data_IF_088434671698
#
_entry.id   IF_088434671698
#
_cell.length_a   1.000
_cell.length_b   1.000
_cell.length_c   1.000
_cell.angle_alpha   90.00
_cell.angle_beta   90.00
_cell.angle_gamma   90.00
#
_symmetry.space_group_name_H-M   'P 1'
#
loop_
_entity.id
_entity.type
_entity.pdbx_description
1 polymer ?
#
# COMPACT_ATOMS: atom_id res chain seq x y z
N UNK A 1 -16.59 36.37 -57.98
CA UNK A 1 -15.92 36.65 -56.40
C UNK A 1 -16.81 36.66 -55.63
N UNK A 2 -17.61 35.11 -54.77
CA UNK A 2 -18.08 34.99 -53.61
C UNK A 2 -17.55 35.23 -52.50
N UNK A 3 -18.12 35.96 -51.92
CA UNK A 3 -17.69 35.81 -50.36
C UNK A 3 -19.02 35.38 -49.63
N UNK A 4 -18.76 33.83 -49.49
CA UNK A 4 -20.31 33.20 -49.26
C UNK A 4 -19.96 33.47 -47.35
N UNK A 5 -20.19 33.89 -46.74
CA UNK A 5 -20.80 34.12 -45.45
C UNK A 5 -21.72 33.06 -45.14
N UNK A 6 -20.99 32.25 -44.44
CA UNK A 6 -21.80 30.88 -43.49
C UNK A 6 -22.26 31.67 -41.94
N UNK A 7 -23.76 31.64 -42.10
CA UNK A 7 -24.15 32.23 -40.68
C UNK A 7 -25.00 31.18 -39.97
N UNK A 8 -23.90 31.13 -39.08
CA UNK A 8 -24.34 29.91 -37.79
C UNK A 8 -25.33 30.40 -37.34
N UNK A 9 -26.36 29.66 -36.72
CA UNK A 9 -27.42 29.47 -36.04
C UNK A 9 -27.10 29.91 -34.60
N UNK A 10 -27.73 30.49 -33.80
CA UNK A 10 -27.72 31.32 -32.72
C UNK A 10 -27.53 30.27 -31.54
N UNK A 11 -27.93 29.22 -32.08
CA UNK A 11 -27.89 27.72 -31.21
C UNK A 11 -26.55 27.05 -31.35
N UNK A 12 -25.49 26.87 -32.46
CA UNK A 12 -24.10 26.52 -32.74
C UNK A 12 -23.52 27.38 -32.14
N UNK A 13 -23.57 28.96 -31.92
CA UNK A 13 -22.90 29.79 -31.38
C UNK A 13 -22.57 29.79 -29.77
N UNK A 14 -23.86 29.62 -29.38
CA UNK A 14 -24.32 29.52 -27.84
C UNK A 14 -23.55 27.46 -27.37
N UNK A 15 -23.94 26.91 -28.24
CA UNK A 15 -22.83 25.91 -27.70
C UNK A 15 -20.92 25.59 -28.15
N UNK A 16 -20.78 26.36 -29.17
CA UNK A 16 -19.29 26.75 -29.42
C UNK A 16 -18.83 27.62 -28.14
N UNK A 17 -19.70 28.69 -27.52
CA UNK A 17 -19.33 29.73 -26.53
C UNK A 17 -19.19 28.47 -25.59
N UNK A 18 -20.46 27.48 -25.05
CA UNK A 18 -20.38 26.86 -23.86
C UNK A 18 -19.23 25.76 -23.85
N UNK A 19 -18.84 25.28 -24.86
CA UNK A 19 -17.68 24.07 -25.21
C UNK A 19 -16.54 24.93 -25.06
N UNK A 20 -16.10 26.00 -25.37
CA UNK A 20 -14.75 27.30 -25.32
C UNK A 20 -15.09 27.47 -23.75
N UNK A 21 -16.08 27.67 -22.87
CA UNK A 21 -15.74 27.63 -21.29
C UNK A 21 -15.69 26.88 -20.47
N UNK A 22 -16.26 25.32 -21.30
CA UNK A 22 -15.69 24.27 -20.30
C UNK A 22 -14.11 24.21 -20.69
N UNK A 23 -13.58 24.22 -21.70
CA UNK A 23 -12.18 23.61 -22.17
C UNK A 23 -11.39 24.71 -21.29
N UNK A 24 -11.99 25.76 -21.06
CA UNK A 24 -11.18 26.94 -20.42
C UNK A 24 -11.41 27.14 -19.06
N UNK A 25 -12.10 26.09 -18.47
CA UNK A 25 -12.61 25.77 -16.81
C UNK A 25 -11.39 24.60 -17.05
N UNK A 26 -11.05 23.51 -17.78
CA UNK A 26 -10.70 21.98 -18.09
C UNK A 26 -9.00 22.80 -18.12
N UNK A 27 -8.67 23.50 -18.55
CA UNK A 27 -7.03 24.32 -18.95
C UNK A 27 -6.72 24.73 -17.48
N UNK A 28 -7.36 25.61 -16.68
CA UNK A 28 -6.95 26.07 -15.39
C UNK A 28 -6.79 25.09 -14.30
N UNK A 29 -7.73 23.90 -14.26
CA UNK A 29 -7.43 23.15 -13.78
C UNK A 29 -6.57 22.31 -13.54
N UNK A 30 -5.99 21.98 -14.98
CA UNK A 30 -4.97 21.44 -15.45
C UNK A 30 -3.33 22.06 -15.22
N UNK A 31 -3.44 23.54 -15.21
CA UNK A 31 -2.05 24.19 -14.82
C UNK A 31 -2.11 24.24 -13.61
N UNK A 32 -3.43 24.52 -12.46
CA UNK A 32 -3.74 24.14 -11.01
C UNK A 32 -2.51 23.29 -10.82
N UNK A 33 -3.06 21.84 -10.94
CA UNK A 33 -2.84 20.67 -10.81
C UNK A 33 -1.23 20.41 -11.71
N UNK A 34 -0.74 21.14 -12.76
CA UNK A 34 0.91 20.99 -12.75
C UNK A 34 1.37 21.68 -11.59
N UNK A 35 0.98 22.54 -11.38
CA UNK A 35 1.82 23.63 -10.17
C UNK A 35 1.98 22.78 -8.81
N UNK A 36 0.76 22.35 -8.70
CA UNK A 36 0.84 21.59 -7.32
C UNK A 36 1.80 20.64 -7.08
N UNK A 37 1.94 19.56 -8.49
CA UNK A 37 2.47 18.34 -8.98
C UNK A 37 3.92 18.73 -9.15
N UNK A 38 4.35 19.84 -9.46
CA UNK A 38 5.51 20.29 -9.37
C UNK A 38 6.56 21.17 -8.00
N UNK A 39 5.36 21.65 -7.27
CA UNK A 39 5.54 21.76 -5.86
C UNK A 39 5.92 20.46 -4.89
N UNK A 40 5.33 19.15 -5.23
CA UNK A 40 5.01 18.27 -4.78
C UNK A 40 6.52 17.46 -4.85
N UNK A 41 7.06 17.18 -3.79
CA UNK A 41 8.10 15.97 -3.47
C UNK A 41 7.65 14.92 -3.40
N UNK A 42 8.49 14.14 -4.47
CA UNK A 42 8.17 12.75 -4.52
C UNK A 42 9.46 11.89 -3.79
N UNK A 43 9.48 11.12 -2.83
CA UNK A 43 9.79 10.64 -2.38
C UNK A 43 10.03 9.00 -2.25
N UNK A 44 11.31 8.08 -2.54
CA UNK A 44 11.32 6.80 -2.80
C UNK A 44 11.87 5.98 -1.53
N UNK A 45 11.18 4.99 -0.98
CA UNK A 45 12.01 4.31 0.07
C UNK A 45 12.14 2.92 -0.35
N UNK A 46 13.29 2.51 -0.64
CA UNK A 46 14.21 1.46 -1.03
C UNK A 46 14.84 0.77 0.51
N UNK A 47 14.75 -0.61 0.64
CA UNK A 47 14.97 -1.67 1.09
C UNK A 47 14.92 -3.00 1.39
N UNK A 48 15.45 -3.73 1.57
CA UNK A 48 15.06 -5.11 1.75
C UNK A 48 13.85 -5.38 2.56
N UNK A 49 12.84 -6.57 2.11
CA UNK A 49 12.13 -6.96 3.15
C UNK A 49 12.17 -6.83 4.67
N UNK A 50 11.43 -6.55 4.81
CA UNK A 50 11.00 -6.04 6.70
C UNK A 50 12.09 -4.85 7.53
N UNK A 51 12.85 -4.32 6.46
CA UNK A 51 13.59 -3.13 7.07
C UNK A 51 12.81 -2.12 7.34
N UNK A 52 11.76 -2.01 8.02
CA UNK A 52 10.98 -1.08 8.73
C UNK A 52 10.41 0.02 7.60
N UNK A 53 10.08 0.53 6.37
CA UNK A 53 9.82 0.71 5.09
C UNK A 53 8.49 1.73 5.58
N UNK A 54 8.19 0.73 5.99
CA UNK A 54 6.12 0.76 6.08
C UNK A 54 6.09 1.44 7.64
N UNK A 55 7.03 1.19 8.28
CA UNK A 55 7.04 2.02 9.78
C UNK A 55 7.39 3.59 9.64
N UNK A 56 8.42 4.08 8.59
CA UNK A 56 8.67 5.26 8.53
C UNK A 56 7.11 5.97 7.58
N UNK A 57 6.89 5.40 6.70
CA UNK A 57 5.38 5.85 6.21
C UNK A 57 4.07 6.11 7.40
N UNK A 58 4.45 5.18 8.50
CA UNK A 58 3.43 5.00 9.81
C UNK A 58 3.66 6.39 10.36
N UNK A 59 5.47 6.87 10.72
CA UNK A 59 5.50 7.67 11.65
C UNK A 59 4.76 9.10 10.79
N UNK A 60 5.76 8.93 9.30
CA UNK A 60 5.13 10.48 8.56
C UNK A 60 3.61 11.19 8.78
N UNK A 61 2.87 9.82 8.56
CA UNK A 61 1.05 10.15 8.67
C UNK A 61 0.80 10.34 10.13
N UNK A 62 1.10 10.03 10.93
CA UNK A 62 1.18 10.57 12.68
C UNK A 62 1.45 12.07 12.71
N UNK A 63 2.60 12.22 12.55
CA UNK A 63 3.18 13.74 12.50
C UNK A 63 2.54 14.40 11.61
N UNK A 64 2.56 14.23 9.98
CA UNK A 64 1.77 15.34 9.28
C UNK A 64 0.50 15.03 8.78
N UNK A 65 -0.20 14.11 9.18
CA UNK A 65 -1.44 14.04 8.77
C UNK A 65 -2.69 12.93 9.44
N UNK A 66 -3.18 13.97 10.86
CA UNK A 66 -4.11 13.55 11.55
C UNK A 66 -3.97 12.26 12.22
N UNK A 67 -3.06 11.38 12.11
CA UNK A 67 -3.06 10.84 12.85
C UNK A 67 -3.95 9.40 11.84
N UNK A 68 -4.25 8.30 12.39
CA UNK A 68 -5.37 7.08 12.49
C UNK A 68 -6.84 7.65 13.18
N UNK A 69 -8.00 7.32 12.34
CA UNK A 69 -8.78 7.03 12.29
C UNK A 69 -9.19 5.68 13.12
N UNK A 70 -10.54 6.02 14.18
CA UNK A 70 -10.56 5.20 15.21
C UNK A 70 -11.08 3.77 14.37
N UNK A 71 -11.60 3.69 12.66
CA UNK A 71 -11.70 2.78 12.72
C UNK A 71 -10.96 2.04 11.94
N UNK A 72 -9.62 2.25 11.42
CA UNK A 72 -8.50 2.01 11.38
C UNK A 72 -7.93 1.43 12.37
N UNK A 73 -7.84 2.06 13.65
CA UNK A 73 -7.28 1.70 15.22
C UNK A 73 -8.15 -0.14 15.42
N UNK A 74 -9.42 -0.13 14.85
CA UNK A 74 -10.06 -1.10 15.29
C UNK A 74 -9.48 -2.35 14.31
N UNK A 75 -9.36 -1.95 13.19
CA UNK A 75 -8.77 -2.86 12.19
C UNK A 75 -7.34 -3.68 12.78
N UNK A 76 -6.57 -2.88 12.48
CA UNK A 76 -5.59 -3.47 12.99
C UNK A 76 -5.41 -4.08 14.91
N UNK A 77 -6.02 -4.23 15.34
CA UNK A 77 -6.23 -5.09 16.65
C UNK A 77 -5.96 -6.16 16.15
N UNK A 78 -6.99 -6.97 15.16
CA UNK A 78 -6.69 -7.74 14.69
C UNK A 78 -5.39 -8.64 14.37
N UNK A 79 -4.85 -7.55 13.17
CA UNK A 79 -3.18 -7.39 13.01
C UNK A 79 -2.34 -7.89 14.01
N UNK A 80 -2.62 -6.97 15.05
CA UNK A 80 -1.79 -7.23 16.50
C UNK A 80 -2.05 -8.13 17.06
N UNK A 81 -3.08 -9.18 17.11
CA UNK A 81 -3.37 -10.15 18.09
C UNK A 81 -3.01 -11.42 17.10
N UNK A 82 -2.90 -11.26 15.63
CA UNK A 82 -2.24 -12.44 14.45
C UNK A 82 -0.34 -12.25 14.96
N UNK A 83 -0.20 -10.80 15.02
CA UNK A 83 1.34 -11.03 15.30
C UNK A 83 2.16 -11.78 16.94
N UNK A 84 0.87 -11.38 17.77
CA UNK A 84 1.16 -11.98 18.97
C UNK A 84 1.12 -13.21 18.97
N UNK A 85 0.21 -13.85 18.58
CA UNK A 85 -0.06 -15.40 18.23
C UNK A 85 1.23 -16.30 17.40
N UNK A 86 1.52 -15.57 16.45
CA UNK A 86 2.53 -16.14 15.42
C UNK A 86 3.88 -15.94 15.97
N UNK A 87 3.89 -14.66 17.08
CA UNK A 87 5.68 -14.08 17.62
C UNK A 87 5.64 -16.14 18.76
N UNK A 88 4.18 -16.03 19.47
CA UNK A 88 4.67 -16.88 20.79
C UNK A 88 4.84 -18.48 20.00
N UNK A 89 3.88 -19.21 19.13
CA UNK A 89 4.18 -20.44 18.04
C UNK A 89 5.88 -20.59 17.90
N UNK A 90 6.54 -19.36 17.15
CA UNK A 90 7.53 -19.33 16.42
C UNK A 90 8.92 -19.63 18.23
N UNK A 91 8.24 -18.81 18.81
CA UNK A 91 8.99 -18.66 20.38
C UNK A 91 9.46 -20.24 20.69
N UNK A 92 8.16 -20.77 20.63
CA UNK A 92 7.70 -22.28 21.21
C UNK A 92 8.02 -23.44 20.51
N UNK A 93 9.26 -23.47 19.48
CA UNK A 93 9.71 -24.52 18.57
C UNK A 93 11.00 -24.94 19.12
N UNK A 94 11.98 -23.83 19.65
CA UNK A 94 13.10 -24.43 20.23
C UNK A 94 12.90 -24.25 21.73
N UNK A 95 12.35 -23.74 22.93
CA UNK A 95 12.60 -23.98 24.37
C UNK A 95 11.71 -24.55 24.94
N UNK A 96 12.60 -25.41 25.94
CA UNK A 96 12.05 -26.36 26.64
C UNK A 96 11.15 -25.85 28.01
N UNK A 97 9.73 -25.86 27.86
CA UNK A 97 9.11 -25.22 29.23
C UNK A 97 9.88 -25.43 30.50
N UNK A 98 9.56 -24.57 31.21
CA UNK A 98 10.59 -24.44 32.67
C UNK A 98 9.35 -25.07 33.80
N UNK A 99 7.93 -25.63 33.04
CA UNK A 99 7.26 -26.64 34.31
C UNK A 99 6.57 -27.40 33.28
N UNK A 100 6.16 -28.41 33.28
CA UNK A 100 5.54 -29.95 32.10
C UNK A 100 4.04 -29.32 32.13
N UNK A 101 3.66 -28.84 33.58
CA UNK A 101 2.29 -28.70 33.64
C UNK A 101 1.58 -28.02 32.61
N UNK A 102 2.24 -26.51 32.08
CA UNK A 102 2.30 -25.80 30.74
C UNK A 102 1.57 -26.32 29.68
N UNK A 103 2.14 -27.48 29.28
CA UNK A 103 2.06 -27.88 28.35
C UNK A 103 0.44 -28.03 27.32
N UNK A 104 -0.69 -27.92 28.15
CA UNK A 104 -1.79 -27.80 27.58
C UNK A 104 -2.33 -26.50 27.06
N UNK A 105 -1.46 -25.65 27.67
CA UNK A 105 -1.32 -23.86 26.83
C UNK A 105 -0.72 -23.49 25.61
N UNK A 106 0.27 -24.36 25.80
CA UNK A 106 0.92 -24.91 24.16
C UNK A 106 0.30 -25.08 23.63
N UNK A 107 -0.33 -26.24 23.45
CA UNK A 107 -1.28 -26.97 22.49
C UNK A 107 -2.59 -26.09 22.90
N UNK A 108 -3.28 -25.80 23.54
CA UNK A 108 -4.37 -24.66 22.93
C UNK A 108 -3.57 -23.33 22.12
N UNK A 109 -2.51 -23.17 22.44
CA UNK A 109 -2.27 -21.79 21.25
C UNK A 109 -2.18 -22.22 20.20
N UNK A 110 -1.27 -23.84 19.75
CA UNK A 110 -1.34 -23.96 18.34
C UNK A 110 -2.53 -24.57 17.89
N UNK A 111 -3.23 -24.59 18.46
CA UNK A 111 -4.82 -25.46 17.67
C UNK A 111 -5.67 -24.18 17.66
N UNK A 112 -5.45 -23.26 18.21
CA UNK A 112 -6.10 -21.62 17.35
C UNK A 112 -5.83 -20.81 16.89
N UNK A 113 -4.59 -21.20 16.76
CA UNK A 113 -2.96 -20.69 15.22
C UNK A 113 -3.52 -21.41 14.51
N UNK A 114 -4.01 -20.60 13.43
CA UNK A 114 -3.79 -22.01 11.70
C UNK A 114 -2.61 -21.63 11.45
N UNK A 115 -1.85 -22.78 11.37
CA UNK A 115 -0.80 -22.18 10.66
C UNK A 115 -0.59 -21.64 9.06
N UNK A 116 0.28 -20.46 10.18
CA UNK A 116 -0.07 -19.24 9.03
C UNK A 116 0.69 -19.70 7.64
N UNK A 117 -0.18 -19.63 6.58
CA UNK A 117 0.38 -19.71 4.91
C UNK A 117 1.75 -19.10 4.62
N UNK A 118 2.34 -18.50 5.83
CA UNK A 118 4.16 -18.21 5.91
C UNK A 118 4.88 -19.23 5.89
N UNK A 119 5.05 -20.09 4.68
CA UNK A 119 5.93 -20.22 4.80
C UNK A 119 7.54 -19.99 4.31
N UNK A 120 7.93 -19.41 5.89
CA UNK A 120 9.35 -18.96 5.25
C UNK A 120 10.21 -20.15 4.72
N UNK A 121 10.23 -19.88 3.41
CA UNK A 121 11.06 -20.74 3.00
C UNK A 121 12.96 -20.09 2.91
N UNK A 122 13.06 -20.75 4.40
CA UNK A 122 14.86 -20.72 4.92
C UNK A 122 14.83 -21.05 3.14
N UNK A 123 15.71 -20.18 2.51
CA UNK A 123 16.65 -19.78 1.17
C UNK A 123 17.77 -20.22 1.95
N UNK A 124 18.03 -21.58 2.33
CA UNK A 124 19.49 -21.82 2.92
C UNK A 124 20.45 -21.30 1.08
N UNK A 125 21.05 -20.60 1.91
CA UNK A 125 22.05 -20.33 1.06
C UNK A 125 23.18 -20.90 1.08
N UNK A 126 23.23 -22.27 0.77
CA UNK A 126 23.98 -23.00 0.89
C UNK A 126 24.59 -22.17 -0.75
N UNK A 127 26.14 -21.88 -0.83
CA UNK A 127 26.85 -21.95 -1.87
C UNK A 127 27.11 -23.22 -2.82
N UNK A 128 26.89 -22.23 -3.91
CA UNK A 128 26.90 -22.71 -5.52
C UNK A 128 26.14 -22.77 -6.26
N UNK A 129 24.99 -22.65 -6.62
CA UNK A 129 24.50 -22.37 -7.94
C UNK A 129 23.93 -20.85 -8.68
N UNK A 130 25.16 -20.48 -9.12
CA UNK A 130 25.09 -19.62 -10.06
C UNK A 130 24.08 -20.40 -11.01
N UNK A 131 23.36 -19.33 -11.89
CA UNK A 131 22.80 -19.26 -13.65
C UNK A 131 21.51 -19.40 -13.06
N UNK A 132 20.85 -18.85 -14.13
CA UNK A 132 19.28 -19.02 -14.82
C UNK A 132 18.38 -19.36 -14.12
N UNK A 133 17.10 -18.55 -13.59
CA UNK A 133 16.12 -17.92 -13.80
C UNK A 133 15.31 -17.15 -13.38
N UNK A 134 15.28 -16.29 -14.59
CA UNK A 134 14.29 -14.99 -14.44
C UNK A 134 12.70 -15.50 -14.35
N UNK A 135 11.88 -15.97 -13.47
CA UNK A 135 10.85 -15.90 -13.14
C UNK A 135 10.15 -14.94 -12.33
N UNK A 136 9.70 -14.16 -12.39
CA UNK A 136 7.80 -14.26 -13.03
C UNK A 136 6.97 -14.31 -11.33
N UNK A 137 6.91 -13.58 -10.49
CA UNK A 137 5.29 -13.20 -9.81
C UNK A 137 5.48 -11.86 -9.85
N UNK A 138 4.83 -10.62 -10.27
CA UNK A 138 2.99 -11.01 -10.28
C UNK A 138 1.98 -10.18 -9.52
N UNK A 139 2.23 -8.83 -9.70
CA UNK A 139 1.58 -7.36 -8.85
C UNK A 139 2.20 -7.04 -8.22
#
# INVERSE_FOLDING_TARGET
>A
MGCLGNSKTEDQRIDEKAQREANKKIEKQLQKERQAYKATHRLLLLGAGESGKSTIVKQMRILHVNGFNAEEKKQKIQDIRKNVKDAIVHFNTPVPLVKPEDQFRIEYIKSIAPLSDFDYSQVSCSQSFCLSTVCACGF
#
